data_IF_483604884100
#
_entry.id   IF_483604884100
#
_cell.length_a   1.000
_cell.length_b   1.000
_cell.length_c   1.000
_cell.angle_alpha   90.00
_cell.angle_beta   90.00
_cell.angle_gamma   90.00
#
_symmetry.space_group_name_H-M   'P 1'
#
loop_
_entity.id
_entity.type
_entity.pdbx_description
1 polymer ?
#
# COMPACT_ATOMS: atom_id res chain seq x y z
N UNK A 1 23.79 -0.06 -5.70
CA UNK A 1 23.47 0.05 -4.55
C UNK A 1 22.63 1.62 -4.03
N UNK A 2 21.40 1.46 -4.39
CA UNK A 2 20.70 2.87 -4.24
C UNK A 2 19.05 2.24 -4.08
N UNK A 3 18.64 2.00 -2.90
CA UNK A 3 17.06 1.37 -2.39
C UNK A 3 16.48 1.24 -1.45
N UNK A 4 17.56 1.42 -0.01
CA UNK A 4 17.16 1.58 1.33
C UNK A 4 16.25 2.68 0.96
N UNK A 5 17.27 4.11 1.12
CA UNK A 5 17.10 5.28 1.76
C UNK A 5 15.50 5.54 1.03
N UNK A 6 15.36 5.30 -0.29
CA UNK A 6 13.89 5.90 -0.77
C UNK A 6 12.73 5.21 0.04
N UNK A 7 13.04 4.08 0.69
CA UNK A 7 11.96 3.05 1.36
C UNK A 7 11.68 3.58 2.78
N UNK A 8 13.02 3.81 3.31
CA UNK A 8 13.10 5.13 4.43
C UNK A 8 12.32 5.85 4.67
N UNK A 9 12.53 6.85 3.61
CA UNK A 9 11.71 8.19 3.82
C UNK A 9 10.48 7.95 3.32
N UNK A 10 9.53 6.94 2.43
CA UNK A 10 8.45 6.34 2.47
C UNK A 10 7.82 6.30 3.42
N UNK A 11 8.69 5.19 4.88
CA UNK A 11 8.31 4.61 5.92
C UNK A 11 7.74 6.31 6.91
N UNK A 12 8.89 7.29 6.92
CA UNK A 12 9.05 7.69 7.89
C UNK A 12 7.88 8.71 7.55
N UNK A 13 7.74 9.14 5.73
CA UNK A 13 6.92 10.41 5.57
C UNK A 13 5.08 10.07 6.18
N UNK A 14 4.93 8.40 5.96
CA UNK A 14 3.76 7.77 6.36
C UNK A 14 3.13 7.80 7.95
N UNK A 15 4.87 7.44 8.49
CA UNK A 15 4.64 7.49 10.40
C UNK A 15 4.14 9.49 10.85
N UNK A 16 5.20 9.79 10.37
CA UNK A 16 4.73 11.37 10.00
C UNK A 16 3.18 12.31 10.04
N UNK A 17 2.88 11.52 8.54
CA UNK A 17 1.65 12.10 8.24
C UNK A 17 0.29 11.45 9.40
N UNK A 18 0.49 9.82 9.70
CA UNK A 18 -0.04 9.21 10.66
C UNK A 18 -0.10 10.28 12.19
N UNK A 19 0.77 10.15 12.51
CA UNK A 19 1.21 10.84 13.65
C UNK A 19 0.20 12.52 13.86
N UNK A 20 0.50 12.91 12.33
CA UNK A 20 -0.10 14.51 12.63
C UNK A 20 -1.98 14.17 12.73
N UNK A 21 -2.42 13.16 11.84
CA UNK A 21 -3.44 12.54 11.88
C UNK A 21 -3.91 12.35 13.11
N UNK A 22 -3.78 11.67 14.03
CA UNK A 22 -4.08 10.97 15.23
C UNK A 22 -4.05 12.18 16.66
N UNK A 23 -2.51 12.84 16.37
CA UNK A 23 -1.97 13.32 17.77
C UNK A 23 -2.87 15.22 17.56
N UNK A 24 -2.79 15.38 16.14
CA UNK A 24 -3.47 16.83 16.53
C UNK A 24 -4.95 17.10 16.11
N UNK A 25 -4.92 18.17 17.14
CA UNK A 25 -6.22 18.29 17.76
C UNK A 25 -6.24 19.70 17.19
N UNK A 26 -7.17 20.33 15.92
CA UNK A 26 -8.00 22.09 16.48
C UNK A 26 -8.05 22.38 17.49
N UNK A 27 -8.65 23.61 17.54
CA UNK A 27 -9.08 24.10 18.75
C UNK A 27 -10.26 23.77 18.74
N UNK A 28 -11.37 23.39 17.90
CA UNK A 28 -12.53 22.45 17.84
C UNK A 28 -12.55 21.37 18.38
N UNK A 29 -11.34 21.02 18.66
CA UNK A 29 -11.40 19.31 19.53
C UNK A 29 -11.36 18.44 18.19
N UNK A 30 -11.12 18.47 16.78
CA UNK A 30 -11.30 17.62 15.41
C UNK A 30 -10.08 17.37 15.24
N UNK A 31 -9.62 16.24 14.55
CA UNK A 31 -8.21 16.20 13.88
C UNK A 31 -8.30 17.02 12.19
N UNK A 32 -7.21 17.27 12.10
CA UNK A 32 -7.26 17.90 10.36
C UNK A 32 -7.62 17.04 9.28
N UNK A 33 -8.01 15.56 9.53
CA UNK A 33 -8.01 14.66 8.38
C UNK A 33 -9.40 14.68 8.42
N UNK A 34 -10.37 14.93 9.76
CA UNK A 34 -11.73 14.51 9.83
C UNK A 34 -12.17 16.04 9.67
N UNK A 35 -11.16 17.34 9.14
CA UNK A 35 -11.94 18.64 8.83
C UNK A 35 -11.88 17.85 6.94
N UNK A 36 -10.49 17.48 6.87
CA UNK A 36 -10.62 17.64 5.19
C UNK A 36 -11.66 16.28 4.36
N UNK A 37 -11.96 15.54 5.11
CA UNK A 37 -12.82 14.35 4.69
C UNK A 37 -13.87 14.40 5.17
N UNK A 38 -14.52 14.82 6.09
CA UNK A 38 -15.98 15.54 6.33
C UNK A 38 -16.38 14.25 7.19
N UNK A 39 -16.69 14.89 8.42
CA UNK A 39 -17.76 13.80 9.15
C UNK A 39 -17.37 12.17 9.12
N UNK A 40 -16.47 11.74 10.42
CA UNK A 40 -16.58 10.44 10.99
C UNK A 40 -16.15 9.75 9.75
N UNK A 41 -15.10 9.39 9.41
CA UNK A 41 -15.55 8.41 7.66
C UNK A 41 -15.04 7.18 8.58
N UNK A 42 -16.01 6.51 8.25
CA UNK A 42 -15.90 4.13 8.25
C UNK A 42 -14.41 4.61 7.21
N UNK A 43 -13.66 5.28 6.91
CA UNK A 43 -12.91 5.49 5.68
C UNK A 43 -11.77 4.61 5.79
N UNK A 44 -10.63 4.91 7.74
CA UNK A 44 -9.50 4.26 8.24
C UNK A 44 -9.56 2.76 7.46
N UNK A 45 -10.23 1.97 8.32
CA UNK A 45 -10.48 0.45 7.62
C UNK A 45 -10.97 -0.08 6.17
N UNK A 46 -11.74 0.90 5.93
CA UNK A 46 -12.67 0.31 4.38
C UNK A 46 -11.11 0.90 3.07
N UNK A 47 -10.66 1.96 3.44
CA UNK A 47 -9.61 2.09 2.60
C UNK A 47 -8.02 1.49 2.99
N UNK A 48 -8.20 0.98 4.15
CA UNK A 48 -7.09 0.15 4.40
C UNK A 48 -7.30 -1.20 3.80
N UNK A 49 -8.51 -1.60 3.81
CA UNK A 49 -8.87 -3.41 3.15
C UNK A 49 -8.85 -2.86 1.87
N UNK A 50 -9.47 -1.87 1.14
CA UNK A 50 -9.42 -1.24 -0.28
C UNK A 50 -7.92 -1.77 -0.65
N UNK A 51 -6.62 -0.84 -0.12
CA UNK A 51 -5.76 -0.96 -0.66
C UNK A 51 -4.60 -2.34 0.03
N UNK A 52 -5.29 -3.39 0.34
CA UNK A 52 -5.00 -4.39 1.02
C UNK A 52 -5.38 -5.27 0.16
N UNK A 53 -6.60 -5.71 -0.55
CA UNK A 53 -7.21 -5.97 -1.73
C UNK A 53 -6.43 -6.03 -2.81
N UNK A 54 -5.96 -4.37 -3.43
CA UNK A 54 -5.38 -4.12 -4.28
C UNK A 54 -3.87 -5.16 -4.14
N UNK A 55 -3.23 -4.71 -3.19
CA UNK A 55 -1.87 -5.33 -2.53
C UNK A 55 -1.66 -6.60 -3.16
N UNK A 56 -2.81 -7.20 -2.73
CA UNK A 56 -3.14 -8.73 -2.64
C UNK A 56 -3.49 -9.17 -4.56
N UNK A 57 -4.18 -8.66 -5.01
CA UNK A 57 -4.24 -8.94 -6.37
C UNK A 57 -3.02 -8.57 -7.32
N UNK A 58 -2.22 -7.68 -6.55
CA UNK A 58 -1.15 -7.75 -7.59
C UNK A 58 -0.15 -8.50 -7.15
N UNK A 59 -0.07 -9.38 -6.12
CA UNK A 59 0.97 -10.27 -5.58
C UNK A 59 0.33 -11.41 -6.50
N UNK A 60 -0.63 -11.95 -6.45
CA UNK A 60 -1.75 -13.09 -7.13
C UNK A 60 -1.45 -13.06 -8.32
N UNK A 61 -1.39 -11.93 -9.11
CA UNK A 61 -0.74 -11.49 -10.49
C UNK A 61 0.48 -12.02 -10.72
N UNK A 62 1.10 -11.14 -10.11
CA UNK A 62 2.84 -11.76 -10.25
C UNK A 62 3.07 -13.11 -10.08
N UNK A 63 2.53 -13.89 -9.03
CA UNK A 63 2.56 -15.52 -8.91
C UNK A 63 2.00 -15.92 -10.18
N UNK A 64 0.84 -15.91 -10.59
CA UNK A 64 0.37 -16.48 -12.47
C UNK A 64 1.20 -15.93 -13.69
N UNK A 65 2.19 -14.85 -13.38
CA UNK A 65 2.91 -14.81 -14.19
C UNK A 65 4.23 -15.79 -14.06
N UNK A 66 4.84 -15.59 -12.97
CA UNK A 66 5.97 -16.46 -13.04
C UNK A 66 5.61 -17.86 -13.20
N UNK A 67 4.47 -18.38 -13.05
CA UNK A 67 4.42 -19.84 -12.84
C UNK A 67 3.69 -19.86 -14.63
N UNK A 68 3.77 -18.91 -15.64
CA UNK A 68 3.64 -18.91 -16.85
C UNK A 68 4.82 -18.85 -17.29
N UNK A 69 5.88 -18.16 -16.89
CA UNK A 69 6.88 -18.06 -17.66
C UNK A 69 8.20 -19.48 -17.16
N UNK A 70 7.30 -20.09 -16.05
CA UNK A 70 8.48 -21.52 -15.71
C UNK A 70 7.58 -22.46 -16.57
N UNK A 71 6.15 -22.31 -16.92
CA UNK A 71 5.93 -23.18 -18.07
C UNK A 71 6.21 -22.65 -19.43
N UNK A 72 6.40 -21.60 -19.82
CA UNK A 72 6.93 -21.35 -20.73
C UNK A 72 8.66 -21.88 -21.23
N UNK A 73 9.64 -21.80 -19.54
CA UNK A 73 10.79 -22.30 -20.12
C UNK A 73 10.50 -23.58 -20.12
N UNK A 74 9.91 -24.54 -19.13
CA UNK A 74 9.92 -25.60 -19.51
C UNK A 74 9.74 -26.72 -20.85
N UNK A 75 8.50 -25.43 -21.79
CA UNK A 75 8.60 -26.19 -22.94
C UNK A 75 9.87 -25.81 -23.86
N UNK A 76 10.21 -24.60 -24.06
CA UNK A 76 11.88 -24.27 -24.33
C UNK A 76 12.48 -25.40 -24.52
N UNK A 77 12.79 -25.51 -23.15
CA UNK A 77 13.81 -26.45 -22.70
C UNK A 77 13.63 -28.14 -23.36
N UNK A 78 12.21 -28.33 -23.50
CA UNK A 78 11.82 -29.65 -24.41
C UNK A 78 11.59 -29.72 -25.79
N UNK A 79 11.75 -28.79 -26.31
CA UNK A 79 11.90 -28.10 -27.77
C UNK A 79 12.86 -28.32 -28.57
N UNK A 80 14.60 -27.90 -27.15
CA UNK A 80 15.47 -27.79 -27.50
C UNK A 80 16.54 -29.08 -27.38
#
# INVERSE_FOLDING_TARGET
>A
MVNSSCKDWADHMDSTLWAYCTTSRTPIGMSPYALVFGKVCHLPLEQHKALWACKKLNFDKHASIEVGLLQLHKLQDWCS
#
